data_IF_937697953877
#
_entry.id   IF_937697953877
#
_cell.length_a   1.000
_cell.length_b   1.000
_cell.length_c   1.000
_cell.angle_alpha   90.00
_cell.angle_beta   90.00
_cell.angle_gamma   90.00
#
_symmetry.space_group_name_H-M   'P 1'
#
loop_
_entity.id
_entity.type
_entity.pdbx_description
1 polymer ?
#
# COMPACT_ATOMS: atom_id res chain seq x y z
N UNK A 1 26.32 -6.20 -7.20
CA UNK A 1 26.95 -5.24 -7.05
C UNK A 1 27.21 -5.18 -5.57
N UNK A 2 28.37 -4.87 -4.45
CA UNK A 2 28.45 -4.95 -3.25
C UNK A 2 28.59 -3.44 -2.83
N UNK A 3 27.84 -3.42 -2.17
CA UNK A 3 28.08 -2.00 -1.74
C UNK A 3 28.59 -1.99 -0.04
N UNK A 4 29.28 -1.22 0.72
CA UNK A 4 29.65 -0.71 2.20
C UNK A 4 29.05 0.26 2.58
N UNK A 5 28.24 0.49 3.47
CA UNK A 5 27.60 1.61 4.23
C UNK A 5 28.23 1.57 4.78
N UNK A 6 29.17 2.74 5.88
CA UNK A 6 29.72 3.03 6.71
C UNK A 6 28.71 4.02 7.74
N UNK A 7 29.00 4.29 9.04
CA UNK A 7 28.71 5.08 10.06
C UNK A 7 26.65 5.27 9.93
N UNK A 8 25.99 3.97 9.87
CA UNK A 8 24.93 3.98 10.29
C UNK A 8 24.32 4.23 11.51
N UNK A 9 23.48 5.06 12.39
CA UNK A 9 23.00 5.53 13.02
C UNK A 9 22.60 4.24 13.98
N UNK A 10 23.18 4.21 15.35
CA UNK A 10 22.19 2.80 16.36
C UNK A 10 21.37 2.62 16.58
N UNK A 11 20.55 3.92 16.31
CA UNK A 11 19.08 3.53 16.27
C UNK A 11 18.66 3.16 15.16
N UNK A 12 18.57 3.15 14.19
CA UNK A 12 18.51 2.91 12.72
C UNK A 12 18.90 1.88 12.43
N UNK A 13 20.08 0.93 12.87
CA UNK A 13 20.30 -0.24 12.74
C UNK A 13 19.26 -1.13 13.70
N UNK A 14 18.99 -0.75 14.96
CA UNK A 14 18.28 -1.45 15.48
C UNK A 14 17.08 -1.33 14.91
N UNK A 15 16.13 -0.23 14.54
CA UNK A 15 14.72 -0.27 13.36
C UNK A 15 15.04 -1.35 12.41
N UNK A 16 15.64 -1.50 11.56
CA UNK A 16 16.05 -2.25 10.91
C UNK A 16 16.50 -3.62 11.11
N UNK A 17 16.78 -3.84 12.20
CA UNK A 17 16.98 -5.10 12.46
C UNK A 17 15.44 -6.04 13.41
N UNK A 18 14.64 -4.63 13.81
CA UNK A 18 13.50 -5.19 14.08
C UNK A 18 12.28 -5.24 12.67
N UNK A 19 12.52 -4.52 11.71
CA UNK A 19 12.02 -4.64 10.76
C UNK A 19 12.52 -6.05 10.33
N UNK A 20 13.20 -6.49 9.96
CA UNK A 20 14.06 -7.51 9.50
C UNK A 20 13.38 -8.94 10.25
N UNK A 21 13.46 -9.13 11.27
CA UNK A 21 12.39 -10.07 12.32
C UNK A 21 11.19 -10.19 12.02
N UNK A 22 10.69 -8.90 11.77
CA UNK A 22 9.08 -8.79 11.84
C UNK A 22 8.69 -9.41 10.45
N UNK A 23 9.44 -8.95 9.31
CA UNK A 23 9.10 -9.54 7.72
C UNK A 23 9.91 -10.72 7.67
N UNK A 24 10.64 -11.38 8.63
CA UNK A 24 11.21 -12.59 8.87
C UNK A 24 11.93 -12.65 7.03
N UNK A 25 12.84 -11.84 7.20
CA UNK A 25 14.41 -11.73 6.23
C UNK A 25 15.69 -11.28 6.81
N UNK A 26 16.47 -11.42 6.10
CA UNK A 26 17.79 -11.37 6.23
C UNK A 26 17.81 -9.90 6.42
N UNK A 27 19.07 -9.41 7.37
CA UNK A 27 19.28 -7.90 7.86
C UNK A 27 19.25 -7.17 6.08
N UNK A 28 20.36 -7.89 5.39
CA UNK A 28 20.67 -7.21 3.99
C UNK A 28 19.02 -7.39 3.23
N UNK A 29 18.41 -8.21 3.24
CA UNK A 29 16.97 -8.21 2.03
C UNK A 29 16.15 -7.21 2.59
N UNK A 30 16.43 -7.18 3.75
CA UNK A 30 15.31 -5.96 4.78
C UNK A 30 15.70 -4.74 4.12
N UNK A 31 17.34 -4.34 3.98
CA UNK A 31 18.20 -3.06 3.49
C UNK A 31 17.69 -2.52 1.80
N UNK A 32 17.74 -4.14 1.05
CA UNK A 32 17.31 -3.77 0.25
C UNK A 32 16.23 -3.51 -0.25
N UNK A 33 14.77 -3.87 0.01
CA UNK A 33 13.63 -3.38 0.19
C UNK A 33 13.43 -1.79 1.02
N UNK A 34 13.96 -1.84 1.64
CA UNK A 34 14.13 -0.35 2.64
C UNK A 34 14.80 0.62 1.16
N UNK A 35 15.82 -0.15 0.68
CA UNK A 35 16.35 1.17 -0.52
C UNK A 35 15.18 0.83 -1.49
N UNK A 36 14.38 0.48 -2.17
CA UNK A 36 13.50 -0.10 -3.26
C UNK A 36 12.60 0.74 -2.57
N UNK A 37 11.93 0.89 -1.36
CA UNK A 37 11.01 1.64 -1.31
C UNK A 37 10.81 3.00 -1.22
N UNK A 38 12.52 3.65 -0.83
CA UNK A 38 12.87 4.54 -0.55
C UNK A 38 12.98 5.19 -1.89
N UNK A 39 13.73 4.87 -2.86
CA UNK A 39 13.83 5.19 -4.14
C UNK A 39 12.83 5.60 -5.16
N UNK A 40 11.51 4.41 -4.92
CA UNK A 40 10.31 4.86 -5.47
C UNK A 40 9.74 5.75 -4.95
N UNK A 41 9.30 6.13 -3.65
CA UNK A 41 8.81 7.76 -2.61
C UNK A 41 9.64 8.93 -2.96
N UNK A 42 11.16 8.67 -3.69
CA UNK A 42 11.41 9.90 -3.69
C UNK A 42 11.27 9.92 -5.35
N UNK A 43 11.53 9.56 -6.49
CA UNK A 43 11.04 9.29 -7.51
C UNK A 43 9.71 9.82 -7.68
N UNK A 44 8.64 9.43 -7.36
CA UNK A 44 7.25 9.34 -6.91
C UNK A 44 7.17 10.77 -6.44
N UNK A 45 8.02 11.34 -4.89
CA UNK A 45 8.09 12.87 -4.96
C UNK A 45 8.36 13.75 -6.07
N UNK A 46 9.37 13.51 -6.26
CA UNK A 46 10.06 14.65 -7.43
C UNK A 46 9.36 14.31 -8.98
N UNK A 47 8.41 13.54 -8.93
CA UNK A 47 7.45 13.21 -10.31
C UNK A 47 6.19 13.76 -10.12
N UNK A 48 5.59 13.91 -8.96
CA UNK A 48 4.57 14.54 -8.05
C UNK A 48 4.22 16.18 -8.81
N UNK A 49 5.73 16.58 -8.61
CA UNK A 49 5.77 18.17 -8.72
C UNK A 49 5.11 18.51 -10.27
N UNK A 50 5.55 17.30 -11.57
CA UNK A 50 5.25 17.44 -12.82
C UNK A 50 3.71 16.32 -13.23
N UNK A 51 3.20 15.50 -12.20
CA UNK A 51 2.52 14.13 -12.33
C UNK A 51 1.13 14.62 -11.47
N UNK A 52 1.03 15.69 -11.99
CA UNK A 52 -0.37 16.27 -11.54
C UNK A 52 -1.59 15.27 -12.38
N UNK A 53 -2.17 14.17 -12.09
CA UNK A 53 -3.22 14.08 -13.03
C UNK A 53 -3.96 14.96 -13.05
N UNK A 54 -4.96 15.13 -14.40
CA UNK A 54 -5.45 16.59 -14.70
C UNK A 54 -7.35 15.83 -13.84
N UNK A 55 -7.62 16.91 -13.59
CA UNK A 55 -9.11 16.51 -13.45
C UNK A 55 -9.91 15.95 -14.46
N UNK A 56 -9.49 15.87 -15.62
CA UNK A 56 -10.25 15.42 -16.56
C UNK A 56 -9.72 13.91 -17.05
N UNK A 57 -8.41 13.72 -16.79
CA UNK A 57 -7.43 12.00 -16.72
C UNK A 57 -8.46 11.49 -15.45
N UNK A 58 -8.48 12.02 -14.38
CA UNK A 58 -9.33 11.32 -13.68
C UNK A 58 -10.64 10.81 -13.56
N UNK A 59 -11.22 11.77 -13.92
CA UNK A 59 -12.55 11.58 -14.65
C UNK A 59 -13.28 10.36 -15.64
N UNK A 60 -12.02 10.69 -16.85
CA UNK A 60 -12.22 9.71 -17.68
C UNK A 60 -11.66 8.24 -17.24
N UNK A 61 -10.77 8.18 -16.19
CA UNK A 61 -10.24 6.73 -15.71
C UNK A 61 -11.45 6.12 -14.73
N UNK A 62 -12.01 7.17 -13.49
CA UNK A 62 -13.25 6.82 -13.22
C UNK A 62 -14.21 6.30 -13.77
N UNK A 63 -14.87 6.67 -15.16
CA UNK A 63 -15.93 6.50 -16.29
C UNK A 63 -15.35 5.26 -16.73
N UNK A 64 -14.13 5.04 -17.23
CA UNK A 64 -13.56 4.08 -17.79
C UNK A 64 -14.32 3.02 -16.37
N UNK A 65 -13.72 2.80 -15.45
CA UNK A 65 -13.45 2.12 -14.37
C UNK A 65 -15.03 1.04 -13.75
N UNK A 66 -15.77 2.43 -13.85
CA UNK A 66 -17.20 2.49 -13.38
C UNK A 66 -17.73 1.20 -14.58
N UNK A 67 -18.80 -0.04 -13.62
CA UNK A 67 -19.35 -0.79 -14.52
C UNK A 67 -18.27 -2.15 -15.18
N UNK A 68 -16.78 -2.15 -14.99
CA UNK A 68 -16.22 -3.38 -15.52
C UNK A 68 -15.95 -4.11 -14.77
N UNK A 69 -16.19 -3.93 -13.22
CA UNK A 69 -16.78 -5.00 -11.92
C UNK A 69 -17.53 -6.06 -12.94
N UNK A 70 -16.94 -7.82 -12.81
CA UNK A 70 -17.31 -8.68 -13.24
C UNK A 70 -17.80 -9.39 -11.56
N UNK A 71 -18.75 -10.07 -11.34
CA UNK A 71 -19.20 -10.75 -10.32
C UNK A 71 -20.03 -11.36 -10.55
N UNK A 72 -19.31 -13.30 -10.70
CA UNK A 72 -19.85 -14.13 -11.15
C UNK A 72 -21.00 -14.42 -10.44
N UNK A 73 -21.03 -14.28 -9.27
CA UNK A 73 -21.97 -14.52 -7.97
C UNK A 73 -23.51 -13.51 -8.78
N UNK A 74 -24.83 -14.21 -8.67
CA UNK A 74 -25.89 -13.81 -8.25
C UNK A 74 -26.24 -12.80 -7.32
N UNK A 75 -27.38 -11.76 -7.82
CA UNK A 75 -27.78 -10.63 -7.10
C UNK A 75 -28.07 -10.78 -5.84
N UNK A 76 -28.70 -12.55 -5.59
CA UNK A 76 -29.77 -13.29 -4.55
C UNK A 76 -28.07 -13.36 -3.62
N UNK A 77 -26.91 -14.12 -3.88
CA UNK A 77 -25.44 -14.55 -3.56
C UNK A 77 -25.06 -13.25 -2.73
N UNK A 78 -24.76 -12.12 -3.80
CA UNK A 78 -24.49 -10.92 -3.01
C UNK A 78 -25.17 -10.18 -2.19
N UNK A 79 -26.75 -10.51 -2.05
CA UNK A 79 -27.19 -9.28 -0.66
C UNK A 79 -27.14 -10.19 -0.03
N UNK A 80 -27.63 -11.45 0.47
CA UNK A 80 -27.04 -12.40 1.32
C UNK A 80 -25.54 -12.42 1.74
N UNK A 81 -25.03 -11.98 1.20
CA UNK A 81 -22.96 -12.19 1.44
C UNK A 81 -23.14 -11.10 2.89
N UNK A 82 -23.68 -9.27 2.00
CA UNK A 82 -23.95 -8.53 2.73
C UNK A 82 -24.31 -8.64 4.23
N UNK A 83 -25.95 -9.18 4.06
CA UNK A 83 -26.66 -9.72 5.45
C UNK A 83 -25.46 -9.87 5.97
N UNK A 84 -24.96 -11.44 5.67
CA UNK A 84 -24.71 -12.51 6.78
C UNK A 84 -23.29 -11.83 7.47
N UNK A 85 -22.77 -10.64 6.33
CA UNK A 85 -21.44 -10.22 7.11
C UNK A 85 -21.66 -9.34 8.03
N UNK A 86 -22.83 -8.58 8.31
CA UNK A 86 -23.49 -7.02 8.98
C UNK A 86 -23.19 -7.70 10.72
N UNK A 87 -22.45 -6.94 11.20
CA UNK A 87 -22.46 -6.88 12.31
C UNK A 87 -23.19 -6.07 13.02
N UNK A 88 -24.11 -6.28 14.33
CA UNK A 88 -24.71 -5.54 15.02
C UNK A 88 -24.40 -4.04 14.91
N UNK A 89 -23.23 -3.16 14.81
CA UNK A 89 -22.93 -2.13 14.68
C UNK A 89 -21.87 -1.83 16.37
N UNK A 90 -21.56 -1.32 16.44
CA UNK A 90 -20.59 -0.79 18.42
C UNK A 90 -21.67 0.54 18.63
N UNK A 91 -22.41 0.27 19.79
CA UNK A 91 -23.09 0.89 20.80
C UNK A 91 -22.41 2.35 20.56
N UNK A 92 -23.60 3.48 19.90
CA UNK A 92 -22.82 5.06 20.51
C UNK A 92 -23.89 5.27 20.91
N UNK A 93 -23.02 5.98 22.17
CA UNK A 93 -24.30 6.86 23.07
C UNK A 93 -24.06 8.21 22.25
N UNK A 94 -25.62 9.02 21.86
CA UNK A 94 -25.64 10.45 21.70
C UNK A 94 -25.89 11.46 22.63
#
# INVERSE_FOLDING_TARGET
MNITVRNIPEDILKKIRTLSRLGRRSMNNEILTLLEESVQERLEKLSAGNNRVTMETQVAIWEKLAGEWEDDRTTEEIIRDIYDSRTLGRDIEL
#
